data_IF_599522732054
#
_entry.id   IF_599522732054
#
_cell.length_a   1.000
_cell.length_b   1.000
_cell.length_c   1.000
_cell.angle_alpha   90.00
_cell.angle_beta   90.00
_cell.angle_gamma   90.00
#
_symmetry.space_group_name_H-M   'P 1'
#
loop_
_entity.id
_entity.type
_entity.pdbx_description
1 polymer ?
#
# COMPACT_ATOMS: atom_id res chain seq x y z
N UNK A 1 4.70 -24.89 -28.36
CA UNK A 1 3.63 -24.54 -28.10
C UNK A 1 3.72 -23.32 -27.39
N UNK A 2 3.56 -22.25 -27.47
CA UNK A 2 3.71 -21.38 -26.26
C UNK A 2 2.53 -20.74 -25.53
N UNK A 3 2.03 -21.39 -23.98
CA UNK A 3 0.79 -21.11 -23.71
C UNK A 3 1.39 -19.99 -22.09
N UNK A 4 1.04 -18.93 -22.38
CA UNK A 4 0.80 -17.72 -21.30
C UNK A 4 1.67 -17.47 -20.32
N UNK A 5 2.51 -16.57 -20.04
CA UNK A 5 2.78 -15.72 -19.33
C UNK A 5 1.69 -14.86 -18.98
N UNK A 6 0.64 -14.59 -18.49
CA UNK A 6 -0.34 -13.75 -18.52
C UNK A 6 -1.37 -14.09 -17.38
N UNK A 7 -0.82 -14.09 -15.97
CA UNK A 7 -1.28 -13.96 -14.66
C UNK A 7 -1.09 -13.39 -13.40
N UNK A 8 0.60 -12.85 -13.73
CA UNK A 8 0.80 -12.19 -12.81
C UNK A 8 0.36 -10.48 -12.70
N UNK A 9 0.16 -9.90 -13.78
CA UNK A 9 -0.09 -8.39 -13.98
C UNK A 9 -1.64 -8.29 -13.44
N UNK A 10 -2.42 -8.92 -13.65
CA UNK A 10 -4.03 -9.13 -13.86
C UNK A 10 -4.21 -9.23 -12.16
N UNK A 11 -3.36 -8.90 -10.90
CA UNK A 11 -3.50 -9.24 -9.54
C UNK A 11 -3.19 -8.02 -9.34
N UNK A 12 -2.32 -7.39 -9.72
CA UNK A 12 -1.51 -5.98 -8.54
C UNK A 12 -2.60 -5.05 -8.99
N UNK A 13 -3.28 -4.88 -9.84
CA UNK A 13 -4.66 -3.51 -9.87
C UNK A 13 -5.74 -4.00 -9.05
N UNK A 14 -5.57 -4.75 -9.70
CA UNK A 14 -7.14 -5.71 -8.53
C UNK A 14 -7.06 -5.46 -6.88
N UNK A 15 -6.00 -5.56 -6.25
CA UNK A 15 -5.33 -5.37 -5.32
C UNK A 15 -5.17 -4.32 -4.75
N UNK A 16 -4.92 -3.20 -5.40
CA UNK A 16 -4.90 -1.93 -5.44
C UNK A 16 -6.14 -1.26 -5.17
N UNK A 17 -7.29 -1.64 -6.25
CA UNK A 17 -8.38 -1.41 -5.64
C UNK A 17 -9.39 -1.60 -4.62
N UNK A 18 -9.08 -2.89 -4.45
CA UNK A 18 -9.52 -3.71 -3.27
C UNK A 18 -9.33 -3.34 -1.70
N UNK A 19 -7.72 -2.83 -2.11
CA UNK A 19 -7.21 -2.16 -1.10
C UNK A 19 -7.93 -1.06 -0.37
N UNK A 20 -8.79 -0.42 -0.74
CA UNK A 20 -9.59 0.62 -0.65
C UNK A 20 -8.35 1.96 0.31
N UNK A 21 -7.23 2.03 -0.67
CA UNK A 21 -6.58 3.03 -0.23
C UNK A 21 -7.10 4.74 -0.55
N UNK A 22 -6.48 5.18 0.22
CA UNK A 22 -6.77 6.96 -0.13
C UNK A 22 -6.49 7.16 -1.69
N UNK A 23 -6.97 7.78 -2.28
CA UNK A 23 -7.11 8.01 -3.74
C UNK A 23 -5.64 8.84 -4.02
N UNK A 24 -4.89 9.19 -3.69
CA UNK A 24 -4.03 9.74 -4.25
C UNK A 24 -2.73 9.14 -4.14
N UNK A 25 -2.62 8.02 -3.06
CA UNK A 25 -1.22 6.91 -3.14
C UNK A 25 -2.32 5.76 -3.49
N UNK A 26 -3.76 5.69 -3.91
CA UNK A 26 -4.34 4.42 -4.85
C UNK A 26 -3.14 4.80 -6.71
N UNK A 27 -3.67 5.85 -6.92
CA UNK A 27 -3.34 6.62 -7.95
C UNK A 27 -1.55 6.29 -8.46
N UNK A 28 -0.63 6.21 -6.95
CA UNK A 28 0.30 6.50 -7.46
C UNK A 28 0.97 5.11 -7.31
N UNK A 29 0.02 4.40 -6.65
CA UNK A 29 0.48 2.73 -7.02
C UNK A 29 0.35 2.52 -8.26
N UNK A 30 -1.12 2.86 -8.84
CA UNK A 30 -1.33 2.43 -10.62
C UNK A 30 -0.37 3.06 -11.45
N UNK A 31 0.03 4.53 -11.15
CA UNK A 31 1.00 4.93 -12.04
C UNK A 31 2.67 4.36 -12.22
N UNK A 32 2.93 3.33 -11.08
CA UNK A 32 4.16 3.34 -10.42
C UNK A 32 3.93 1.75 -11.28
N UNK A 33 3.03 0.81 -11.12
CA UNK A 33 2.39 0.34 -12.13
C UNK A 33 2.73 -0.08 -13.16
N UNK A 34 2.01 0.60 -13.69
CA UNK A 34 2.05 1.30 -15.66
C UNK A 34 3.09 1.16 -15.99
N UNK A 35 4.24 2.28 -15.58
CA UNK A 35 5.03 3.31 -15.86
C UNK A 35 6.12 2.62 -16.12
N UNK A 36 6.53 1.59 -14.98
CA UNK A 36 7.81 0.50 -14.13
C UNK A 36 7.24 -0.37 -14.46
N UNK A 37 8.56 -1.10 -15.59
CA UNK A 37 8.22 -2.63 -16.15
C UNK A 37 9.44 -3.08 -14.75
N UNK A 38 10.30 -2.52 -13.88
CA UNK A 38 11.21 -3.12 -12.73
C UNK A 38 10.24 -4.38 -12.49
N UNK A 39 10.41 -5.57 -12.26
CA UNK A 39 9.41 -6.92 -11.17
C UNK A 39 9.82 -6.50 -9.89
N UNK A 40 11.23 -6.11 -9.36
CA UNK A 40 11.12 -5.13 -8.24
C UNK A 40 10.17 -4.11 -7.39
N UNK A 41 9.90 -3.32 -8.52
CA UNK A 41 8.77 -2.13 -8.03
C UNK A 41 7.27 -3.16 -7.37
N UNK A 42 7.18 -3.50 -8.77
CA UNK A 42 6.22 -4.85 -8.16
C UNK A 42 6.07 -5.28 -7.13
N UNK A 43 7.39 -6.10 -6.81
CA UNK A 43 7.37 -7.27 -5.47
C UNK A 43 7.35 -6.02 -4.05
N UNK A 44 7.77 -5.06 -4.57
CA UNK A 44 7.62 -4.05 -3.31
C UNK A 44 5.80 -3.93 -3.09
N UNK A 45 5.19 -2.92 -4.15
CA UNK A 45 3.89 -2.94 -3.77
C UNK A 45 2.98 -4.32 -3.65
N UNK A 46 3.18 -5.31 -4.23
CA UNK A 46 2.45 -6.55 -3.81
C UNK A 46 2.85 -6.65 -2.42
N UNK A 47 3.84 -6.55 -1.86
CA UNK A 47 3.89 -6.96 0.21
C UNK A 47 3.27 -6.33 0.48
N UNK A 48 2.99 -4.54 -0.12
CA UNK A 48 2.57 -3.47 1.00
C UNK A 48 1.00 -4.31 0.39
N UNK A 49 0.74 -4.41 -0.44
CA UNK A 49 -0.88 -4.32 -0.41
C UNK A 49 -0.96 -5.60 0.53
N UNK A 50 -0.65 -7.12 0.40
CA UNK A 50 -0.80 -8.00 1.20
C UNK A 50 -0.74 -8.01 2.95
N UNK A 51 -0.51 -6.54 3.20
CA UNK A 51 0.03 -6.57 4.31
C UNK A 51 -1.04 -5.90 4.83
N UNK A 52 -1.72 -4.52 4.03
CA UNK A 52 -2.93 -3.87 3.80
C UNK A 52 -3.86 -4.97 4.12
N UNK A 53 -4.09 -5.92 3.40
CA UNK A 53 -5.56 -7.00 3.30
C UNK A 53 -5.05 -7.24 4.61
N UNK A 54 -4.36 -7.99 5.02
CA UNK A 54 -4.38 -8.60 6.06
C UNK A 54 -4.65 -7.78 7.66
N UNK A 55 -4.19 -6.77 7.58
CA UNK A 55 -4.33 -5.49 8.68
C UNK A 55 -5.76 -5.32 8.46
N UNK A 56 -6.49 -5.39 7.59
CA UNK A 56 -7.49 -4.51 7.50
C UNK A 56 -8.13 -5.84 7.96
N UNK A 57 -8.54 -7.05 7.38
CA UNK A 57 -8.93 -8.34 8.28
C UNK A 57 -9.01 -8.59 9.46
N UNK A 58 -7.57 -8.24 10.04
CA UNK A 58 -7.59 -8.54 11.14
C UNK A 58 -8.34 -6.93 12.04
N UNK A 59 -8.30 -6.17 11.60
CA UNK A 59 -8.60 -4.86 12.35
C UNK A 59 -10.12 -5.31 12.30
N UNK A 60 -10.91 -5.81 11.47
CA UNK A 60 -12.33 -5.78 11.85
C UNK A 60 -12.69 -6.94 12.74
N UNK A 61 -12.06 -7.78 12.50
CA UNK A 61 -12.00 -8.91 13.59
C UNK A 61 -12.14 -8.72 15.13
N UNK A 62 -11.25 -7.93 15.29
CA UNK A 62 -10.89 -7.09 16.60
C UNK A 62 -11.65 -6.06 16.62
N UNK A 63 -11.88 -5.35 16.35
CA UNK A 63 -12.97 -4.30 16.14
C UNK A 63 -14.32 -4.66 16.86
N UNK A 64 -15.02 -5.87 15.75
CA UNK A 64 -16.26 -6.67 16.13
C UNK A 64 -16.38 -7.89 17.42
N UNK A 65 -15.32 -7.70 18.13
CA UNK A 65 -14.54 -8.00 19.23
C UNK A 65 -14.70 -7.70 20.45
N UNK A 66 -14.51 -5.99 20.17
CA UNK A 66 -14.21 -5.29 21.23
C UNK A 66 -15.92 -5.43 21.98
N UNK A 67 -15.61 -4.48 23.27
CA UNK A 67 -17.10 -4.81 24.07
C UNK A 67 -17.92 -3.29 24.46
N UNK A 68 -16.58 -2.59 24.68
CA UNK A 68 -16.45 -1.12 25.21
C UNK A 68 -16.00 -0.12 23.67
N UNK A 69 -16.94 1.21 23.80
CA UNK A 69 -16.22 2.32 23.49
C UNK A 69 -14.35 2.42 23.14
N UNK A 70 -14.19 2.39 24.10
CA UNK A 70 -12.47 2.51 24.41
C UNK A 70 -12.06 1.64 23.90
N UNK A 71 -12.23 0.04 23.91
CA UNK A 71 -11.11 -0.46 22.69
C UNK A 71 -11.14 -0.69 21.72
N UNK A 72 -12.75 -0.35 21.20
CA UNK A 72 -12.47 0.08 20.01
C UNK A 72 -12.07 1.27 19.51
N UNK A 73 -11.68 2.53 20.28
CA UNK A 73 -11.30 3.58 19.91
C UNK A 73 -9.82 3.20 20.03
N UNK A 74 -9.59 2.13 20.56
CA UNK A 74 -7.90 1.74 20.61
C UNK A 74 -7.31 0.81 19.63
N UNK A 75 -8.24 0.15 19.59
CA UNK A 75 -8.26 -0.59 18.03
C UNK A 75 -7.92 0.18 16.65
N UNK A 76 -9.57 0.92 16.55
CA UNK A 76 -8.95 2.05 15.39
C UNK A 76 -7.38 2.85 15.53
N UNK A 77 -7.05 3.41 16.58
CA UNK A 77 -5.65 4.54 17.04
C UNK A 77 -4.39 2.95 16.46
N UNK A 78 -4.39 1.90 17.26
CA UNK A 78 -3.35 1.47 16.64
C UNK A 78 -3.79 1.08 14.87
N UNK A 79 -4.96 0.73 14.62
CA UNK A 79 -5.09 0.33 13.15
C UNK A 79 -4.50 1.61 11.92
N UNK A 80 -5.10 2.42 12.47
CA UNK A 80 -4.17 3.75 11.86
C UNK A 80 -3.20 4.44 12.02
N UNK A 81 -2.38 3.92 13.29
CA UNK A 81 -0.76 3.66 13.52
C UNK A 81 -0.34 3.10 12.66
N UNK A 82 -0.55 1.86 12.18
CA UNK A 82 0.46 0.99 11.32
C UNK A 82 -0.23 0.64 10.05
N UNK A 83 -1.20 1.82 9.55
CA UNK A 83 -1.60 1.82 7.92
C UNK A 83 -0.47 2.97 7.71
N UNK A 84 0.11 3.66 8.81
CA UNK A 84 1.13 4.96 8.47
C UNK A 84 2.56 4.32 8.07
N UNK A 85 2.40 3.44 9.27
CA UNK A 85 3.85 2.88 9.00
C UNK A 85 4.12 1.80 7.96
N UNK A 86 3.46 1.58 8.17
CA UNK A 86 3.36 0.77 6.46
C UNK A 86 3.38 1.15 5.27
N UNK A 87 3.03 2.70 5.36
CA UNK A 87 3.18 3.70 4.06
C UNK A 87 4.66 4.12 4.05
N UNK A 88 5.01 4.53 5.11
CA UNK A 88 6.64 4.58 5.31
C UNK A 88 7.48 3.94 5.11
N UNK A 89 7.42 2.19 5.43
CA UNK A 89 8.05 1.78 4.95
C UNK A 89 8.15 0.94 3.62
N UNK A 90 6.63 1.20 2.75
CA UNK A 90 6.71 1.61 1.64
C UNK A 90 7.38 2.49 0.76
N UNK A 91 7.51 3.55 1.12
CA UNK A 91 8.47 4.70 0.78
C UNK A 91 9.60 4.31 0.59
N UNK A 92 10.07 3.81 2.00
CA UNK A 92 11.60 3.70 1.77
C UNK A 92 12.12 2.34 1.19
N UNK A 93 11.04 1.58 1.03
CA UNK A 93 11.77 0.23 0.56
C UNK A 93 12.00 0.72 -1.55
N UNK A 94 10.65 1.73 -1.48
CA UNK A 94 10.70 2.09 -2.82
C UNK A 94 12.00 3.02 -3.49
N UNK A 95 11.96 4.11 -2.07
CA UNK A 95 13.14 4.71 -2.58
C UNK A 95 14.29 3.93 -2.86
N UNK A 96 14.66 2.90 -2.03
CA UNK A 96 15.91 2.54 -1.64
C UNK A 96 16.60 1.23 -3.19
N UNK A 97 15.01 1.08 -4.15
CA UNK A 97 15.59 0.46 -5.11
C UNK A 97 15.00 1.09 -6.85
N UNK A 98 15.03 2.39 -6.13
CA UNK A 98 14.67 3.86 -7.23
C UNK A 98 16.48 4.07 -7.68
N UNK A 99 16.46 4.55 -8.55
CA UNK A 99 17.92 4.91 -8.88
C UNK A 99 17.36 6.36 -10.24
N UNK A 100 16.59 6.18 -10.21
CA UNK A 100 15.68 7.11 -10.91
C UNK A 100 15.02 8.41 -9.98
N UNK A 101 15.70 9.45 -10.17
CA UNK A 101 15.63 10.49 -9.55
C UNK A 101 13.69 11.10 -9.66
N UNK A 102 13.77 10.83 -10.65
CA UNK A 102 11.88 11.17 -11.06
C UNK A 102 11.24 10.61 -10.30
N UNK A 103 11.57 9.57 -9.82
CA UNK A 103 10.36 8.28 -8.60
C UNK A 103 10.19 9.05 -7.53
N UNK A 104 11.55 9.20 -7.16
CA UNK A 104 12.13 9.36 -5.89
C UNK A 104 11.90 10.70 -5.41
N UNK A 105 11.50 11.86 -6.22
CA UNK A 105 10.72 13.45 -6.32
C UNK A 105 9.47 13.35 -6.36
N UNK A 106 8.52 12.36 -6.77
CA UNK A 106 6.99 12.08 -6.64
C UNK A 106 6.53 11.87 -5.61
N UNK A 107 7.80 10.30 -4.79
CA UNK A 107 7.31 9.61 -4.14
C UNK A 107 7.73 10.46 -2.72
N UNK A 108 8.50 11.65 -2.48
CA UNK A 108 9.03 12.74 -1.39
C UNK A 108 7.67 13.89 -1.74
N UNK A 109 7.35 14.19 -2.41
CA UNK A 109 6.16 14.93 -2.90
C UNK A 109 5.02 14.49 -1.83
N UNK A 110 4.41 13.23 -2.17
CA UNK A 110 3.36 12.72 -1.68
C UNK A 110 3.43 12.45 -0.29
N UNK A 111 4.74 12.25 0.27
CA UNK A 111 5.05 12.24 1.39
C UNK A 111 5.06 13.60 2.49
N UNK A 112 5.08 14.74 1.57
CA UNK A 112 4.67 16.55 2.11
C UNK A 112 3.67 16.81 2.08
N UNK A 113 2.76 16.17 0.96
CA UNK A 113 0.90 16.55 1.27
C UNK A 113 0.56 15.57 1.84
N UNK A 114 1.00 14.07 1.90
CA UNK A 114 -0.09 13.33 2.87
C UNK A 114 -0.07 13.22 4.29
N UNK A 115 0.77 13.74 4.59
CA UNK A 115 1.27 14.03 6.22
C UNK A 115 0.94 15.37 6.81
N UNK A 116 0.83 16.46 6.09
CA UNK A 116 0.45 17.43 6.80
C UNK A 116 -0.94 17.49 7.43
N UNK A 117 -0.44 17.51 9.17
CA UNK A 117 -1.39 17.79 10.06
C UNK A 117 -2.09 19.06 10.28
#
# INVERSE_FOLDING_TARGET
>A
MHRKCITREIDLYQMIYESNLESKLEQMLIGLTKDNSSQKVKDVIHKFLLYVQHASENFWVTFHKSKTYQERLECYYQFTKNQCLATEVLIRDLNSISDDDEIKENLNAILKEGFTF
#
